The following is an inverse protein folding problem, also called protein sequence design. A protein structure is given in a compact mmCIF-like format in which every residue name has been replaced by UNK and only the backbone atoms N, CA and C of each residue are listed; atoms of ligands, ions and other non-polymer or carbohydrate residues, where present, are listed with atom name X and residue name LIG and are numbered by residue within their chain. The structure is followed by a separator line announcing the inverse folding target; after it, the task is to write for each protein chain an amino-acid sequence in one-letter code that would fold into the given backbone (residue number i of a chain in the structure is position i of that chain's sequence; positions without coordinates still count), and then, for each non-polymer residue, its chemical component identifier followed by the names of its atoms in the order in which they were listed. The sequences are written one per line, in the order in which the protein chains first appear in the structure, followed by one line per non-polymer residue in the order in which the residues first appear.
data_IF_400672953802
#
_entry.id   IF_400672953802
#
_cell.length_a   1.000
_cell.length_b   1.000
_cell.length_c   1.000
_cell.angle_alpha   90.00
_cell.angle_beta   90.00
_cell.angle_gamma   90.00
#
_symmetry.space_group_name_H-M   'P 1'
#
loop_
_entity.id
_entity.type
_entity.pdbx_description
1 polymer ?
#
# COMPACT_ATOMS: atom_id res chain seq x y z
N UNK A 1 -12.06 -11.60 6.35
CA UNK A 1 -10.60 -11.89 5.99
C UNK A 1 -9.61 -10.56 5.99
N UNK A 2 -9.19 -10.10 6.92
CA UNK A 2 -8.43 -8.67 6.54
C UNK A 2 -7.25 -9.14 5.72
N UNK A 3 -6.88 -9.21 4.90
CA UNK A 3 -5.07 -9.11 3.86
C UNK A 3 -4.24 -8.27 4.74
N UNK A 4 -4.73 -7.79 5.71
CA UNK A 4 -3.86 -6.89 6.68
C UNK A 4 -3.93 -7.02 8.16
N UNK A 5 -4.62 -7.66 8.71
CA UNK A 5 -4.73 -8.35 10.09
C UNK A 5 -3.32 -9.03 10.35
N UNK A 6 -2.89 -8.39 11.92
CA UNK A 6 -1.50 -8.59 12.26
C UNK A 6 -1.45 -9.93 13.70
N UNK A 7 -2.98 -9.63 13.34
CA UNK A 7 -3.54 -11.45 14.84
C UNK A 7 -4.32 -12.30 14.22
N UNK A 8 -4.02 -12.38 12.52
CA UNK A 8 -4.46 -13.56 11.77
C UNK A 8 -3.70 -14.30 11.17
N UNK A 9 -3.56 -15.76 10.84
CA UNK A 9 -2.93 -16.22 9.59
C UNK A 9 -2.81 -15.73 8.56
N UNK A 10 -2.03 -15.21 8.15
CA UNK A 10 -1.69 -14.19 7.02
C UNK A 10 -1.60 -15.50 5.79
N UNK A 11 -2.62 -15.37 4.83
CA UNK A 11 -3.36 -16.70 3.89
C UNK A 11 -2.22 -16.05 2.53
N UNK A 12 -2.13 -14.49 2.59
CA UNK A 12 -1.67 -13.90 1.19
C UNK A 12 -0.85 -13.10 1.54
N UNK A 13 0.26 -12.42 0.60
CA UNK A 13 0.86 -11.36 0.60
C UNK A 13 1.55 -10.43 -0.28
N UNK A 14 0.79 -9.64 -0.73
CA UNK A 14 1.09 -8.84 -2.28
C UNK A 14 1.97 -8.18 -2.12
N UNK A 15 3.42 -8.11 -3.39
CA UNK A 15 4.30 -6.81 -2.93
C UNK A 15 5.42 -7.27 -4.82
N UNK A 16 5.84 -5.82 -4.98
CA UNK A 16 6.34 -6.22 -6.24
C UNK A 16 7.73 -6.48 -6.36
N UNK A 17 8.24 -7.39 -4.79
CA UNK A 17 9.67 -8.57 -5.08
C UNK A 17 10.12 -7.21 -4.79
N UNK A 18 11.76 -7.81 -4.75
CA UNK A 18 13.09 -7.29 -4.92
C UNK A 18 13.29 -6.17 -6.22
N UNK A 19 13.42 -4.92 -6.21
CA UNK A 19 13.95 -4.47 -7.22
C UNK A 19 15.19 -4.60 -7.85
N UNK A 20 15.75 -4.44 -8.99
CA UNK A 20 17.54 -4.69 -9.55
C UNK A 20 18.61 -3.95 -8.19
N UNK A 21 17.99 -2.74 -7.93
CA UNK A 21 18.86 -1.82 -6.82
C UNK A 21 18.23 -1.67 -5.65
N UNK A 22 17.99 -3.13 -5.45
CA UNK A 22 17.77 -3.69 -4.15
C UNK A 22 16.82 -2.44 -2.88
N UNK A 23 15.81 -1.92 -3.77
CA UNK A 23 14.70 -1.41 -3.28
C UNK A 23 13.82 -2.38 -2.40
N UNK A 24 13.05 -2.99 -1.84
CA UNK A 24 12.01 -3.71 -1.49
C UNK A 24 10.90 -2.97 -1.55
N UNK A 25 9.76 -4.03 -1.62
CA UNK A 25 8.49 -3.68 -1.86
C UNK A 25 8.12 -2.57 -2.59
N UNK A 26 8.54 -1.68 -3.67
CA UNK A 26 7.89 -0.62 -3.97
C UNK A 26 8.15 -0.98 -5.43
N UNK A 27 7.26 -0.23 -6.11
CA UNK A 27 6.77 0.11 -7.61
C UNK A 27 6.19 1.13 -7.82
N UNK A 28 6.94 1.25 -8.94
CA UNK A 28 6.70 2.99 -9.48
C UNK A 28 5.06 2.74 -10.23
N UNK A 29 4.33 3.71 -9.83
CA UNK A 29 3.16 4.11 -10.38
C UNK A 29 3.12 4.38 -11.59
N UNK A 30 2.25 4.65 -12.68
CA UNK A 30 2.04 6.01 -13.56
C UNK A 30 1.99 7.65 -12.73
N UNK A 31 2.86 8.67 -13.31
CA UNK A 31 2.16 9.56 -12.94
C UNK A 31 1.55 10.53 -12.88
N UNK A 32 0.26 10.16 -13.42
CA UNK A 32 -1.16 10.13 -13.43
C UNK A 32 -2.20 9.12 -12.68
N UNK A 33 -2.06 8.33 -11.83
CA UNK A 33 -2.67 7.41 -11.11
C UNK A 33 -2.72 8.11 -9.90
N UNK A 34 -1.74 9.27 -9.44
CA UNK A 34 -2.02 9.95 -8.04
C UNK A 34 -2.30 11.50 -8.61
N UNK A 35 -3.13 11.82 -7.50
CA UNK A 35 -3.79 13.69 -7.60
C UNK A 35 -3.49 14.10 -6.15
N UNK A 36 -2.79 14.75 -6.16
CA UNK A 36 -2.73 15.47 -4.52
C UNK A 36 -3.19 16.99 -4.22
N UNK A 37 -3.88 17.39 -3.27
CA UNK A 37 -4.28 18.69 -3.15
C UNK A 37 -4.27 18.98 -1.44
N UNK A 38 -3.08 18.82 -0.86
CA UNK A 38 -2.93 18.91 0.14
C UNK A 38 -3.69 19.69 1.00
N UNK A 39 -3.74 21.34 0.43
CA UNK A 39 -4.41 22.71 0.59
C UNK A 39 -5.86 22.78 0.82
N UNK A 40 -6.30 21.82 -0.27
CA UNK A 40 -7.77 21.66 0.33
C UNK A 40 -7.78 20.18 1.08
N UNK A 41 -6.78 19.24 1.70
CA UNK A 41 -7.09 18.16 2.13
C UNK A 41 -7.33 16.90 1.24
N UNK A 42 -7.40 16.88 0.18
CA UNK A 42 -7.57 15.96 -0.95
C UNK A 42 -6.61 15.47 -1.70
N UNK A 43 -6.71 14.03 -2.20
CA UNK A 43 -6.22 13.29 -2.67
C UNK A 43 -6.97 12.23 -3.76
N UNK A 44 -6.01 11.61 -4.16
CA UNK A 44 -7.03 10.29 -5.03
C UNK A 44 -5.42 9.43 -5.71
N UNK A 45 -6.26 8.10 -5.47
CA UNK A 45 -4.95 7.31 -6.12
C UNK A 45 -5.74 6.36 -6.76
N UNK A 46 -5.80 5.95 -7.99
CA UNK A 46 -6.41 4.91 -8.82
C UNK A 46 -5.62 4.49 -10.02
N UNK A 47 -5.74 2.93 -9.57
CA UNK A 47 -4.25 2.23 -10.46
C UNK A 47 -5.13 0.96 -10.90
N UNK A 48 -5.10 0.35 -12.07
CA UNK A 48 -5.76 -0.71 -12.74
C UNK A 48 -4.47 -2.09 -12.83
N UNK A 49 -5.36 -2.88 -13.24
CA UNK A 49 -4.16 -4.20 -13.16
C UNK A 49 -2.58 -4.14 -12.99
N UNK A 50 -1.89 -3.49 -11.53
CA UNK A 50 -0.89 -3.32 -11.55
C UNK A 50 0.17 -4.72 -11.29
N UNK A 51 0.82 -5.00 -12.00
CA UNK A 51 1.37 -6.51 -11.90
C UNK A 51 2.23 -6.13 -10.42
N UNK A 52 1.88 -7.34 -9.54
CA UNK A 52 2.36 -7.83 -8.51
C UNK A 52 2.84 -9.33 -8.22
N UNK A 53 3.29 -9.67 -7.44
CA UNK A 53 3.45 -11.16 -6.46
C UNK A 53 2.28 -11.17 -5.79
N UNK A 54 2.14 -12.53 -5.78
CA UNK A 54 1.46 -13.10 -4.27
C UNK A 54 2.66 -13.93 -3.19
N UNK A 55 3.45 -13.62 -2.88
CA UNK A 55 4.37 -14.65 -1.75
C UNK A 55 3.51 -15.08 -0.48
N UNK A 56 2.24 -15.11 -0.63
CA UNK A 56 1.67 -15.61 0.94
C UNK A 56 1.87 -15.17 2.15
N UNK A 57 3.47 -14.71 2.25
CA UNK A 57 3.57 -14.83 3.31
C UNK A 57 4.77 -13.11 3.54
N UNK A 58 5.23 -12.76 3.96
CA UNK A 58 6.09 -11.43 4.24
C UNK A 58 7.26 -11.97 4.47
N UNK A 59 7.51 -13.50 5.00
CA UNK A 59 8.45 -13.99 5.25
C UNK A 59 8.92 -15.04 4.09
N UNK A 60 8.14 -15.07 3.20
CA UNK A 60 8.80 -15.88 2.33
C UNK A 60 8.99 -14.58 1.00
N UNK A 61 8.12 -13.51 1.13
CA UNK A 61 8.85 -12.31 0.27
C UNK A 61 10.05 -11.06 0.85
N UNK A 62 10.49 -11.90 2.03
CA UNK A 62 11.40 -11.01 2.21
C UNK A 62 12.56 -12.33 2.31
N UNK A 63 12.45 -13.36 2.20
CA UNK A 63 13.52 -14.76 1.75
C UNK A 63 13.68 -15.02 0.58
N UNK A 64 12.75 -14.22 -0.41
CA UNK A 64 12.84 -14.68 -1.53
C UNK A 64 12.49 -15.76 -2.19
N UNK A 65 11.70 -16.30 -1.41
CA UNK A 65 10.85 -17.61 -1.81
C UNK A 65 11.69 -18.53 -1.52
N UNK A 66 12.75 -18.99 -1.07
CA UNK A 66 13.42 -20.05 0.42
C UNK A 66 12.51 -20.23 1.03
N UNK A 67 11.34 -20.15 1.51
CA UNK A 67 10.15 -20.56 2.43
C UNK A 67 9.11 -21.28 1.90
N UNK A 68 8.87 -20.93 0.74
CA UNK A 68 7.25 -21.27 0.31
C UNK A 68 7.56 -21.81 -1.41
N UNK A 69 8.47 -21.34 -1.92
CA UNK A 69 8.84 -21.76 -3.41
C UNK A 69 8.91 -20.27 -4.15
N UNK A 70 8.32 -19.64 -5.47
CA UNK A 70 9.10 -18.26 -6.25
C UNK A 70 7.29 -18.19 -5.86
N UNK A 71 6.63 -16.63 -5.88
CA UNK A 71 5.68 -16.16 -5.53
C UNK A 71 5.05 -16.42 -7.34
N UNK A 72 3.48 -16.10 -7.26
CA UNK A 72 2.39 -16.52 -8.06
C UNK A 72 2.51 -15.23 -8.35
N UNK A 73 1.76 -15.10 -9.77
CA UNK A 73 1.74 -14.26 -10.38
C UNK A 73 0.59 -13.47 -9.96
N UNK A 74 0.17 -12.08 -9.85
CA UNK A 74 -1.13 -11.53 -9.48
C UNK A 74 -1.49 -9.73 -9.99
N UNK A 75 -2.42 -9.87 -10.09
CA UNK A 75 -2.74 -7.80 -10.49
C UNK A 75 -3.48 -7.61 -9.47
N UNK A 76 -2.86 -6.04 -9.17
CA UNK A 76 -4.27 -5.35 -7.88
C UNK A 76 -4.38 -3.96 -8.96
N UNK A 77 -5.82 -4.17 -8.22
CA UNK A 77 -6.76 -2.51 -9.04
C UNK A 77 -6.85 -1.54 -7.33
N UNK A 78 -6.92 -0.32 -7.13
CA UNK A 78 -6.85 0.08 -6.36
C UNK A 78 -7.05 1.57 -6.88
N UNK A 79 -8.68 1.94 -6.11
CA UNK A 79 -9.27 3.63 -5.76
C UNK A 79 -9.60 4.00 -5.07
N UNK A 80 -8.28 4.50 -4.25
CA UNK A 80 -8.35 5.63 -2.90
C UNK A 80 -8.55 6.71 -2.97
N UNK A 81 -9.64 7.49 -2.04
CA UNK A 81 -10.37 8.41 -2.51
C UNK A 81 -10.19 9.54 -0.77
N UNK A 82 -9.20 10.39 -0.70
CA UNK A 82 -8.69 11.20 0.50
C UNK A 82 -9.37 12.21 0.81
N UNK A 83 -10.60 12.12 2.01
CA UNK A 83 -11.07 13.66 2.01
C UNK A 83 -12.02 13.94 3.20
N UNK A 84 -12.38 14.91 3.69
CA UNK A 84 -12.99 15.43 4.60
C UNK A 84 -12.23 15.60 6.11
N UNK A 85 -11.83 16.25 5.89
CA UNK A 85 -10.59 16.92 6.51
C UNK A 85 -10.75 16.90 8.03
N UNK A 86 -10.19 16.07 8.88
CA UNK A 86 -10.80 16.25 10.52
C UNK A 86 -9.75 17.36 11.10
N UNK A 87 -8.35 16.90 11.11
CA UNK A 87 -7.28 17.76 11.56
C UNK A 87 -6.44 18.07 10.90
N UNK A 88 -5.28 19.41 10.96
CA UNK A 88 -4.17 19.52 10.57
C UNK A 88 -2.57 19.39 11.90
N UNK A 89 -1.85 19.18 11.62
CA UNK A 89 -1.19 19.27 12.63
C UNK A 89 0.43 19.20 11.87
N UNK A 90 2.04 19.93 12.43
CA UNK A 90 2.72 19.83 11.83
C UNK A 90 3.49 19.04 12.98
N UNK A 91 5.09 18.43 12.53
CA UNK A 91 5.59 17.68 13.37
C UNK A 91 7.31 18.41 12.69
N UNK A 92 8.11 18.44 13.95
CA UNK A 92 9.46 18.46 13.79
C UNK A 92 10.32 18.41 14.72
N UNK A 93 11.30 17.25 14.29
CA UNK A 93 11.82 16.98 15.16
C UNK A 93 13.42 16.82 14.77
N UNK A 94 13.79 18.58 15.16
CA UNK A 94 15.15 19.26 14.65
C UNK A 94 16.36 18.74 14.83
N UNK A 95 16.36 17.82 15.92
CA UNK A 95 17.70 17.04 16.10
C UNK A 95 17.75 15.42 14.90
N UNK A 96 16.86 15.02 14.65
CA UNK A 96 16.97 14.03 13.69
C UNK A 96 17.03 14.87 12.35
N UNK A 97 16.41 15.67 12.28
CA UNK A 97 16.41 17.14 10.70
C UNK A 97 14.89 16.52 10.12
N UNK A 98 14.38 15.65 10.96
CA UNK A 98 13.07 15.48 10.42
C UNK A 98 11.70 16.44 10.30
N UNK A 99 10.94 16.63 9.28
CA UNK A 99 9.72 17.58 9.48
C UNK A 99 8.89 17.21 8.92
N UNK A 100 7.48 17.64 8.97
CA UNK A 100 6.23 17.10 7.69
C UNK A 100 5.19 17.82 8.47
N UNK A 101 3.85 18.05 7.58
CA UNK A 101 3.11 19.11 7.41
C UNK A 101 1.97 17.78 7.15
N UNK A 102 0.73 17.79 8.39
CA UNK A 102 0.11 17.00 7.84
C UNK A 102 -1.49 17.45 8.05
N UNK A 103 -2.33 16.44 7.55
CA UNK A 103 -3.90 16.62 7.05
C UNK A 103 -4.45 15.17 7.80
N UNK A 104 -4.86 14.98 8.45
CA UNK A 104 -5.75 14.14 9.01
C UNK A 104 -7.14 14.22 8.16
N UNK A 105 -7.62 12.84 7.63
CA UNK A 105 -8.63 12.94 6.97
C UNK A 105 -9.60 11.52 6.78
N UNK A 106 -10.44 11.50 6.22
CA UNK A 106 -10.97 10.03 6.04
C UNK A 106 -10.19 9.62 4.49
N UNK A 107 -11.08 8.25 4.63
CA UNK A 107 -10.79 7.44 3.10
C UNK A 107 -11.68 6.48 2.58
N UNK A 108 -11.61 6.33 1.46
CA UNK A 108 -12.53 5.06 0.91
C UNK A 108 -11.81 4.79 -0.12
N UNK A 109 -11.66 3.72 0.29
CA UNK A 109 -11.19 2.46 -0.58
C UNK A 109 -12.01 1.41 -0.88
N UNK A 110 -11.56 1.09 -2.22
CA UNK A 110 -12.11 -0.27 -3.05
C UNK A 110 -10.61 -0.88 -3.65
N UNK A 111 -10.78 -2.21 -3.79
CA UNK A 111 -8.85 -2.63 -3.98
C UNK A 111 -10.31 -4.10 -4.77
N UNK A 112 -9.82 -4.50 -5.37
CA UNK A 112 -9.67 -6.05 -6.24
C UNK A 112 -8.06 -6.63 -6.61
N UNK A 113 -7.87 -7.59 -6.54
CA UNK A 113 -6.63 -8.27 -6.36
C UNK A 113 -7.35 -9.89 -7.31
N UNK A 114 -6.33 -10.10 -8.18
CA UNK A 114 -6.38 -11.66 -8.53
C UNK A 114 -5.12 -12.53 -8.84
N UNK A 115 -4.72 -13.55 -8.62
CA UNK A 115 -3.78 -14.20 -8.29
C UNK A 115 -3.82 -15.49 -9.11
N UNK A 116 -2.93 -15.29 -10.27
CA UNK A 116 -2.76 -16.65 -11.06
C UNK A 116 -2.54 -17.91 -10.66
N UNK A 117 -3.11 -19.12 -11.16
CA UNK A 117 -3.14 -20.34 -11.05
C UNK A 117 -1.49 -20.58 -11.46
N UNK A 118 -0.60 -21.47 -10.69
CA UNK A 118 0.37 -21.95 -11.07
C UNK A 118 0.53 -23.40 -10.44
N UNK A 119 1.72 -23.98 -10.63
CA UNK A 119 1.99 -25.74 -10.11
C UNK A 119 1.49 -25.82 -8.85
N UNK A 120 1.67 -24.75 -7.77
CA UNK A 120 1.76 -24.75 -6.46
C UNK A 120 0.48 -24.15 -5.56
N UNK A 121 0.14 -22.63 -6.42
CA UNK A 121 -0.84 -22.03 -5.85
C UNK A 121 -1.94 -22.00 -7.05
N UNK A 122 -2.74 -22.22 -6.75
CA UNK A 122 -4.02 -22.13 -7.07
C UNK A 122 -4.99 -20.24 -6.79
N UNK A 123 -5.75 -20.09 -8.40
CA UNK A 123 -6.19 -19.30 -8.50
C UNK A 123 -6.77 -18.43 -7.28
N UNK A 124 -6.65 -16.94 -6.97
CA UNK A 124 -7.59 -16.41 -5.93
C UNK A 124 -8.12 -15.07 -6.49
N UNK A 125 -9.27 -14.84 -5.92
CA UNK A 125 -9.72 -12.98 -6.49
C UNK A 125 -10.43 -12.50 -5.14
N UNK A 126 -9.96 -11.78 -4.89
CA UNK A 126 -10.55 -10.70 -3.48
C UNK A 126 -11.12 -9.74 -4.50
N UNK A 127 -12.13 -9.09 -3.69
CA UNK A 127 -13.01 -7.78 -4.57
C UNK A 127 -13.77 -7.60 -2.98
N UNK A 128 -12.73 -5.89 -2.91
CA UNK A 128 -13.62 -5.34 -1.60
C UNK A 128 -14.67 -5.15 -1.83
N UNK A 129 -15.40 -4.91 -0.39
CA UNK A 129 -17.21 -4.18 -0.71
C UNK A 129 -16.99 -2.47 -1.53
N UNK A 130 -18.21 -2.03 -2.05
CA UNK A 130 -18.16 -0.84 -2.40
C UNK A 130 -17.05 0.39 -1.48
N UNK A 131 -16.67 1.20 -2.08
CA UNK A 131 -16.02 2.32 -1.64
C UNK A 131 -17.04 2.82 -0.91
N UNK A 132 -18.44 3.17 -0.86
CA UNK A 132 -19.57 3.97 -0.01
C UNK A 132 -19.63 2.96 0.62
N UNK A 133 -19.37 1.75 1.18
CA UNK A 133 -19.63 1.03 2.33
C UNK A 133 -17.73 1.08 3.33
N UNK A 134 -17.13 1.52 2.70
CA UNK A 134 -15.75 1.46 3.13
C UNK A 134 -15.66 2.45 4.94
N UNK A 135 -14.96 2.47 5.70
CA UNK A 135 -14.85 2.79 7.07
C UNK A 135 -13.43 2.44 6.89
N UNK A 136 -13.07 4.08 7.32
CA UNK A 136 -11.41 4.36 7.53
C UNK A 136 -11.57 4.67 8.46
N UNK A 137 -10.50 4.20 9.44
CA UNK A 137 -9.96 4.13 11.07
C UNK A 137 -8.74 5.44 10.99
N UNK A 138 -7.93 5.53 10.11
CA UNK A 138 -6.59 6.35 10.15
C UNK A 138 -6.67 6.32 8.30
N UNK A 139 -6.58 7.95 8.02
CA UNK A 139 -5.86 8.62 6.44
C UNK A 139 -5.44 9.96 7.07
N UNK A 140 -4.47 10.19 6.01
CA UNK A 140 -3.38 10.99 6.04
C UNK A 140 -2.73 11.37 5.00
N UNK A 141 -2.90 13.00 4.38
CA UNK A 141 -2.15 13.44 3.74
C UNK A 141 -1.40 14.39 3.82
N UNK A 142 -0.28 13.70 3.46
CA UNK A 142 1.31 14.59 4.01
C UNK A 142 2.11 14.94 3.13
N UNK A 143 2.93 16.33 3.76
CA UNK A 143 4.11 16.38 2.90
C UNK A 143 5.59 16.67 3.91
N UNK A 144 6.37 15.43 3.60
CA UNK A 144 7.31 15.06 4.31
C UNK A 144 8.97 15.44 3.94
N UNK A 145 9.75 15.86 5.03
CA UNK A 145 11.45 15.84 4.52
C UNK A 145 11.88 14.86 5.60
N UNK A 146 12.79 13.79 4.60
CA UNK A 146 12.85 12.87 5.03
C UNK A 146 14.43 13.52 6.39
N UNK A 147 14.59 12.39 7.61
CA UNK A 147 15.40 12.79 8.24
C UNK A 147 16.67 12.69 8.29
N UNK A 148 17.84 12.94 9.02
CA UNK A 148 19.21 12.19 8.58
C UNK A 148 19.40 11.57 9.09
N UNK A 149 19.59 9.92 8.72
CA UNK A 149 19.91 8.47 9.50
C UNK A 149 21.03 8.24 9.66
N UNK A 150 22.26 8.98 9.43
CA UNK A 150 23.58 8.39 9.53
C UNK A 150 24.44 10.12 9.14
N UNK A 151 25.40 10.12 10.05
CA UNK A 151 26.97 11.08 9.96
C UNK A 151 27.57 10.26 10.17
#
# INVERSE_FOLDING_TARGET
MDVLDPSGQQIHGYDPGLSSNGVVWVKQLPDDSVVINPAAGIASLNVTDVAVFDWVTNKNSFLQGSVLGPPANATISMRIDWSGVVARHNLQEPDQGFAGEFVLTGAKIAVTLHTEADATHPAFDFVSDPASTSVSDFAEIGKERNGVFSR
#
